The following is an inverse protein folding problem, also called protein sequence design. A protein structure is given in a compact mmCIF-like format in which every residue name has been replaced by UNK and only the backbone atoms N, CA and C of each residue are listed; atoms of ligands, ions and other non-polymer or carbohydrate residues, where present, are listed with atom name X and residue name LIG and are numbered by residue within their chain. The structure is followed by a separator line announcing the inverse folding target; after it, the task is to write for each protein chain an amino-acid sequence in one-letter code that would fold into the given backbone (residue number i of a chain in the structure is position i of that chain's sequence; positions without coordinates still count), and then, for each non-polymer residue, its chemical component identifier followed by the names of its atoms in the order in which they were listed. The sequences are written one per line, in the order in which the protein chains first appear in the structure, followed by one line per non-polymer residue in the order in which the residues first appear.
data_IF_571536828069
#
_entry.id   IF_571536828069
#
_cell.length_a   1.000
_cell.length_b   1.000
_cell.length_c   1.000
_cell.angle_alpha   90.00
_cell.angle_beta   90.00
_cell.angle_gamma   90.00
#
_symmetry.space_group_name_H-M   'P 1'
#
loop_
_entity.id
_entity.type
_entity.pdbx_description
1 polymer ?
#
# COMPACT_ATOMS: atom_id res chain seq x y z
N UNK A 1 -25.62 14.49 -48.54
CA UNK A 1 -25.80 13.32 -48.83
C UNK A 1 -24.27 13.99 -49.87
N UNK A 2 -23.57 12.67 -49.55
CA UNK A 2 -24.01 11.71 -49.84
C UNK A 2 -23.40 10.07 -49.38
N UNK A 3 -24.59 8.67 -49.06
CA UNK A 3 -24.11 7.88 -48.14
C UNK A 3 -23.16 7.07 -49.38
N UNK A 4 -22.60 7.12 -50.45
CA UNK A 4 -22.00 6.47 -51.25
C UNK A 4 -20.58 6.08 -51.28
N UNK A 5 -20.23 6.12 -49.88
CA UNK A 5 -18.59 5.63 -49.26
C UNK A 5 -18.53 4.56 -49.20
N UNK A 6 -19.58 4.16 -48.93
CA UNK A 6 -19.93 2.61 -48.03
C UNK A 6 -19.66 0.79 -49.07
N UNK A 7 -19.37 1.19 -50.29
CA UNK A 7 -19.78 0.54 -51.31
C UNK A 7 -18.35 -0.23 -51.70
N UNK A 8 -17.05 -0.08 -51.44
CA UNK A 8 -15.42 -0.17 -51.41
C UNK A 8 -14.61 -0.02 -51.02
N UNK A 9 -15.05 -1.23 -50.23
CA UNK A 9 -13.83 -2.20 -48.70
C UNK A 9 -14.42 -3.05 -48.81
N UNK A 10 -14.61 -4.30 -50.09
CA UNK A 10 -14.41 -5.28 -50.27
C UNK A 10 -13.45 -5.87 -50.61
N UNK A 11 -12.34 -5.78 -49.42
CA UNK A 11 -11.29 -6.47 -50.03
C UNK A 11 -10.33 -6.90 -48.88
N UNK A 12 -9.63 -7.79 -48.32
CA UNK A 12 -9.00 -8.23 -47.04
C UNK A 12 -8.10 -7.93 -47.35
N UNK A 13 -7.41 -7.17 -48.39
CA UNK A 13 -5.97 -6.56 -47.93
C UNK A 13 -5.63 -4.83 -47.69
N UNK A 14 -6.52 -4.17 -46.95
CA UNK A 14 -6.05 -3.37 -46.30
C UNK A 14 -5.66 -3.66 -45.01
N UNK A 15 -5.43 -4.27 -44.94
CA UNK A 15 -4.50 -4.59 -43.00
C UNK A 15 -3.14 -3.07 -43.26
N UNK A 16 -3.41 -1.90 -42.52
CA UNK A 16 -3.36 -1.54 -41.41
C UNK A 16 -1.46 -1.14 -41.58
N UNK A 17 -1.10 -0.67 -42.98
CA UNK A 17 -0.42 0.56 -43.07
C UNK A 17 -0.56 2.02 -42.22
N UNK A 18 -1.16 1.96 -41.52
CA UNK A 18 -1.45 3.26 -40.53
C UNK A 18 -0.64 3.44 -39.15
N UNK A 19 0.46 4.24 -40.12
CA UNK A 19 0.48 5.36 -38.43
C UNK A 19 0.80 5.10 -37.58
N UNK A 20 2.69 5.12 -37.43
CA UNK A 20 3.49 5.59 -36.18
C UNK A 20 3.11 6.93 -36.40
N UNK A 21 2.49 7.33 -35.35
CA UNK A 21 2.90 8.70 -34.20
C UNK A 21 1.10 8.40 -33.46
N UNK A 22 2.41 8.64 -31.67
CA UNK A 22 1.67 8.82 -30.32
C UNK A 22 2.60 8.00 -29.39
N UNK A 23 4.00 8.71 -29.30
CA UNK A 23 4.86 8.69 -27.94
C UNK A 23 4.03 9.85 -27.10
N UNK A 24 3.27 8.80 -26.14
CA UNK A 24 2.64 9.34 -25.11
C UNK A 24 2.87 8.11 -23.69
N UNK A 25 3.73 8.22 -23.03
CA UNK A 25 4.22 6.97 -21.43
C UNK A 25 2.53 6.67 -21.31
N UNK A 26 2.67 5.41 -21.39
CA UNK A 26 2.03 3.99 -20.51
C UNK A 26 3.00 4.37 -19.16
N UNK A 27 3.21 5.23 -18.01
CA UNK A 27 4.07 6.08 -17.06
C UNK A 27 3.06 6.31 -16.42
N UNK A 28 2.69 5.83 -14.92
CA UNK A 28 1.93 6.23 -13.95
C UNK A 28 0.87 5.02 -14.14
N UNK A 29 1.18 3.47 -13.74
CA UNK A 29 0.55 2.77 -12.58
C UNK A 29 1.62 2.47 -11.93
N UNK A 30 2.25 3.26 -11.02
CA UNK A 30 2.51 2.92 -9.90
C UNK A 30 2.71 3.76 -8.59
N UNK A 31 1.12 3.58 -8.37
CA UNK A 31 0.59 3.92 -7.09
C UNK A 31 0.52 2.40 -6.67
N UNK A 32 1.64 2.30 -6.04
CA UNK A 32 2.01 1.04 -5.13
C UNK A 32 1.77 1.71 -3.46
N UNK A 33 0.40 1.65 -3.16
CA UNK A 33 -0.07 2.63 -1.63
C UNK A 33 0.06 0.93 -0.63
N UNK A 34 1.90 0.96 -0.75
CA UNK A 34 3.13 -0.09 0.34
C UNK A 34 4.12 0.42 0.68
N UNK A 35 4.28 1.81 -0.19
CA UNK A 35 5.56 2.28 0.74
C UNK A 35 5.78 2.43 1.47
N UNK A 36 6.75 1.78 2.24
CA UNK A 36 7.43 1.59 4.41
C UNK A 36 8.05 3.14 4.24
N UNK A 37 7.30 3.95 4.63
CA UNK A 37 7.45 5.14 5.29
C UNK A 37 8.18 5.00 6.62
N UNK A 38 9.41 5.06 6.31
CA UNK A 38 10.40 4.90 7.93
C UNK A 38 9.91 5.72 9.27
N UNK A 39 9.21 6.75 8.65
CA UNK A 39 8.38 7.95 9.82
C UNK A 39 7.34 6.86 10.70
N UNK A 40 6.86 5.95 9.98
CA UNK A 40 5.69 5.00 10.52
C UNK A 40 6.21 4.09 11.75
N UNK A 41 7.65 3.80 11.82
CA UNK A 41 8.40 3.11 12.63
C UNK A 41 8.38 4.09 14.18
N UNK A 42 8.09 5.16 13.95
CA UNK A 42 8.39 6.42 14.96
C UNK A 42 7.00 6.39 15.23
N UNK A 43 5.78 6.56 14.68
CA UNK A 43 4.61 6.70 14.98
C UNK A 43 3.96 5.62 15.71
N UNK A 44 4.83 3.99 15.34
CA UNK A 44 4.46 2.72 15.73
C UNK A 44 4.83 2.58 17.16
N UNK A 45 5.83 3.29 17.72
CA UNK A 45 6.71 3.07 19.21
C UNK A 45 6.24 4.46 19.87
N UNK A 46 5.40 5.37 19.70
CA UNK A 46 5.00 6.58 20.40
C UNK A 46 3.30 6.39 20.51
N UNK A 47 2.46 6.00 19.20
CA UNK A 47 1.57 5.97 19.51
C UNK A 47 0.84 4.70 20.13
N UNK A 48 -0.18 6.06 20.97
CA UNK A 48 -1.37 4.59 21.85
C UNK A 48 -2.31 3.93 20.94
N UNK A 49 -2.93 3.00 20.72
CA UNK A 49 -4.03 2.44 20.40
C UNK A 49 -5.32 3.19 20.93
N UNK A 50 -6.60 3.60 20.11
CA UNK A 50 -7.32 4.45 20.24
C UNK A 50 -8.78 3.38 20.85
N UNK A 51 -9.09 2.71 20.31
CA UNK A 51 -9.89 1.92 20.65
C UNK A 51 -9.94 0.26 21.24
N UNK A 52 -10.69 -0.24 21.18
CA UNK A 52 -10.45 -2.09 21.50
C UNK A 52 -10.27 -2.00 22.83
N UNK A 53 -9.64 -3.72 23.44
CA UNK A 53 -9.24 -4.30 24.16
C UNK A 53 -8.22 -3.51 24.58
N UNK A 54 -6.93 -3.41 23.75
CA UNK A 54 -6.08 -2.55 24.38
C UNK A 54 -5.57 -1.35 24.16
N UNK A 55 -7.07 -0.25 24.66
CA UNK A 55 -6.67 0.54 24.15
C UNK A 55 -5.99 1.79 25.35
N UNK A 56 -5.43 2.35 24.97
CA UNK A 56 -3.77 3.49 25.37
C UNK A 56 -3.07 2.35 25.80
N UNK A 57 -2.47 1.40 25.39
CA UNK A 57 -1.56 0.76 25.08
C UNK A 57 -0.95 0.88 23.96
N UNK A 58 0.88 0.84 23.61
CA UNK A 58 1.51 1.43 22.63
C UNK A 58 1.04 0.80 21.21
N UNK A 59 1.24 0.89 20.16
CA UNK A 59 1.02 -0.21 18.91
C UNK A 59 2.51 -0.94 19.29
N UNK A 60 3.61 -0.65 18.96
CA UNK A 60 4.57 -1.47 19.37
C UNK A 60 4.40 -2.35 20.58
N UNK A 61 3.54 -2.49 21.79
CA UNK A 61 3.05 -3.53 22.53
C UNK A 61 2.44 -4.07 22.39
N UNK A 62 1.67 -4.37 21.16
CA UNK A 62 0.37 -4.94 20.76
C UNK A 62 0.92 -6.62 21.01
N UNK A 63 -0.16 -7.75 21.03
CA UNK A 63 0.13 -8.95 20.99
C UNK A 63 -0.25 -9.58 19.99
N UNK A 64 0.61 -10.19 19.86
CA UNK A 64 0.32 -11.34 17.97
C UNK A 64 -0.44 -11.64 17.49
N UNK A 65 -1.09 -12.17 18.57
CA UNK A 65 -2.74 -12.80 18.24
C UNK A 65 -3.92 -11.85 18.34
N UNK A 66 -3.52 -10.94 18.79
CA UNK A 66 -4.61 -9.13 18.25
C UNK A 66 -4.55 -8.93 17.28
N UNK A 67 -3.35 -8.87 16.54
CA UNK A 67 -2.40 -8.30 15.72
C UNK A 67 -2.48 -9.31 14.28
N UNK A 68 -3.04 -10.40 14.37
CA UNK A 68 -3.44 -11.55 13.74
C UNK A 68 -4.82 -11.75 13.52
N UNK A 69 -5.32 -11.30 13.95
CA UNK A 69 -7.08 -11.54 14.52
C UNK A 69 -7.30 -9.88 13.31
N UNK A 70 -6.76 -8.92 13.59
CA UNK A 70 -7.15 -8.08 12.59
C UNK A 70 -6.23 -8.39 11.01
N UNK A 71 -5.29 -8.88 10.57
CA UNK A 71 -4.71 -9.20 9.95
C UNK A 71 -6.19 -10.19 8.97
N UNK A 72 -6.39 -11.04 9.52
CA UNK A 72 -7.88 -11.88 9.19
C UNK A 72 -9.21 -10.78 8.89
N UNK A 73 -9.81 -10.11 9.84
CA UNK A 73 -10.57 -9.30 9.67
C UNK A 73 -10.59 -8.05 8.72
N UNK A 74 -9.13 -7.64 8.48
CA UNK A 74 -8.92 -6.56 7.55
C UNK A 74 -8.70 -5.25 8.56
N UNK A 75 -7.56 -4.40 8.30
CA UNK A 75 -6.58 -3.20 8.85
C UNK A 75 -7.82 -2.23 8.52
N UNK A 76 -7.73 -1.40 9.73
CA UNK A 76 -8.79 -0.32 9.91
C UNK A 76 -7.97 0.85 8.62
N UNK A 77 -9.29 1.50 7.46
CA UNK A 77 -8.20 2.71 6.68
C UNK A 77 -7.43 3.68 7.83
N UNK A 78 -6.27 4.22 6.49
CA UNK A 78 -5.76 5.34 6.96
C UNK A 78 -3.99 4.88 8.12
N UNK A 79 -3.35 5.95 8.54
CA UNK A 79 -2.10 5.62 8.98
C UNK A 79 -2.36 4.62 10.27
N UNK A 80 -3.24 4.32 10.76
CA UNK A 80 -3.20 3.33 12.20
C UNK A 80 -3.20 2.08 11.13
N UNK A 81 -4.30 1.21 10.54
CA UNK A 81 -3.79 0.36 9.46
C UNK A 81 -2.77 0.02 9.14
N UNK A 82 -1.94 0.88 8.93
CA UNK A 82 -0.50 0.42 8.18
C UNK A 82 0.48 0.67 9.19
N UNK A 83 0.28 1.52 10.17
CA UNK A 83 0.93 1.07 11.86
C UNK A 83 0.79 -0.70 12.73
N UNK A 84 -0.61 -0.82 12.13
CA UNK A 84 -0.99 -2.24 12.96
C UNK A 84 -0.61 -3.56 11.98
N UNK A 85 -0.30 -2.93 10.76
CA UNK A 85 0.13 -4.15 10.04
C UNK A 85 1.66 -4.01 9.77
N UNK A 86 2.11 -2.81 9.98
CA UNK A 86 3.88 -2.79 10.10
C UNK A 86 3.81 -3.78 11.87
N UNK A 87 3.47 -3.52 12.44
CA UNK A 87 3.57 -4.00 13.68
C UNK A 87 3.26 -5.51 13.32
N UNK A 88 2.48 -5.79 12.78
CA UNK A 88 2.39 -7.62 12.86
C UNK A 88 3.32 -7.76 11.86
N UNK A 89 3.45 -7.38 10.70
CA UNK A 89 4.91 -7.76 10.22
C UNK A 89 5.96 -7.72 10.91
N UNK A 90 6.91 -7.31 11.67
CA UNK A 90 7.55 -7.04 12.49
C UNK A 90 7.73 -8.51 13.56
N UNK A 91 6.43 -8.32 14.49
CA UNK A 91 6.40 -9.65 15.31
C UNK A 91 6.22 -10.93 14.68
N UNK A 92 5.43 -10.83 13.69
CA UNK A 92 5.27 -12.25 13.01
C UNK A 92 6.68 -12.74 12.45
N UNK A 93 7.87 -11.40 11.80
CA UNK A 93 9.18 -12.25 11.17
C UNK A 93 10.16 -12.17 12.99
N UNK A 94 9.78 -12.29 14.01
CA UNK A 94 10.80 -12.32 15.18
C UNK A 94 11.41 -10.60 15.34
N UNK A 95 11.13 -9.65 14.74
CA UNK A 95 12.03 -8.71 14.69
C UNK A 95 11.73 -7.61 15.64
N UNK A 96 10.85 -8.24 16.60
CA UNK A 96 10.90 -7.12 18.03
C UNK A 96 11.41 -6.19 18.45
N UNK A 97 12.72 -6.48 18.54
CA UNK A 97 13.76 -6.25 19.08
C UNK A 97 14.80 -4.97 18.29
N UNK A 98 14.40 -4.87 16.49
CA UNK A 98 14.83 -3.75 16.06
C UNK A 98 14.03 -2.02 16.44
N UNK A 99 13.05 -2.34 17.06
CA UNK A 99 12.11 -1.22 17.82
C UNK A 99 13.17 -1.08 18.61
N UNK A 100 13.22 -1.54 19.79
CA UNK A 100 13.97 -1.41 21.20
C UNK A 100 14.87 0.21 20.98
N UNK A 101 15.72 0.52 20.36
CA UNK A 101 16.37 1.23 19.79
C UNK A 101 15.90 2.49 19.54
N UNK A 102 14.83 2.83 18.90
CA UNK A 102 13.51 3.56 18.53
C UNK A 102 12.96 4.49 20.17
N UNK A 103 12.73 2.97 20.89
CA UNK A 103 12.10 3.50 22.10
C UNK A 103 12.66 4.11 23.21
N UNK A 104 14.39 4.07 22.92
CA UNK A 104 15.59 5.10 23.71
C UNK A 104 15.46 6.34 22.77
N UNK A 105 14.92 7.11 24.00
CA UNK A 105 15.20 8.54 23.63
C UNK A 105 16.89 9.37 23.30
N UNK A 106 17.24 9.82 22.26
CA UNK A 106 18.26 10.01 21.92
C UNK A 106 18.69 11.01 22.90
N UNK A 107 18.99 10.03 24.47
CA UNK A 107 20.00 11.52 25.31
C UNK A 107 21.24 10.22 25.60
N UNK A 108 21.99 10.31 24.76
CA UNK A 108 23.71 10.25 25.20
C UNK A 108 24.24 11.05 24.59
#
# INVERSE_FOLDING_TARGET
MDFNCLKSLSSPQQLRRFCLAGCATISAMTSHPAAFAPELLLVLVQQRMPFGKYQGRLLADLPLAYLTWFARQGWPPGQLGQCLALAYEIKHNGLSEVLAPLRKDPAE
#
